data_IF_290521603464
#
_entry.id   IF_290521603464
#
_cell.length_a   1.000
_cell.length_b   1.000
_cell.length_c   1.000
_cell.angle_alpha   90.00
_cell.angle_beta   90.00
_cell.angle_gamma   90.00
#
_symmetry.space_group_name_H-M   'P 1'
#
loop_
_entity.id
_entity.type
_entity.pdbx_description
1 polymer ?
#
# COMPACT_ATOMS: atom_id res chain seq x y z
N UNK A 1 -2.16 -25.51 -8.27
CA UNK A 1 -1.61 -25.19 -7.00
C UNK A 1 -2.50 -23.88 -6.62
N UNK A 2 -1.70 -22.88 -7.08
CA UNK A 2 -2.13 -21.60 -6.72
C UNK A 2 -3.55 -21.21 -6.38
N UNK A 3 -4.38 -21.73 -8.19
CA UNK A 3 -5.44 -21.44 -8.37
C UNK A 3 -6.60 -22.07 -7.24
N UNK A 4 -6.29 -23.24 -7.10
CA UNK A 4 -6.80 -24.10 -6.23
C UNK A 4 -7.20 -23.81 -4.82
N UNK A 5 -5.79 -23.28 -4.13
CA UNK A 5 -5.95 -22.40 -3.04
C UNK A 5 -6.48 -21.24 -2.45
N UNK A 6 -6.38 -20.49 -3.97
CA UNK A 6 -6.98 -19.20 -3.83
C UNK A 6 -8.70 -19.43 -3.71
N UNK A 7 -9.14 -20.43 -4.51
CA UNK A 7 -10.64 -20.82 -4.94
C UNK A 7 -11.25 -21.40 -3.36
N UNK A 8 -10.20 -22.13 -2.62
CA UNK A 8 -10.71 -22.72 -1.06
C UNK A 8 -10.78 -21.57 0.00
N UNK A 9 -10.79 -20.23 -0.45
CA UNK A 9 -10.82 -19.03 0.26
C UNK A 9 -12.70 -18.54 0.52
N UNK A 10 -12.79 -19.02 -1.14
CA UNK A 10 -13.97 -17.91 -1.40
C UNK A 10 -14.16 -16.18 -2.07
N UNK A 11 -14.52 -15.81 -2.15
CA UNK A 11 -14.50 -14.18 -2.40
C UNK A 11 -13.41 -13.15 -1.73
N UNK A 12 -14.44 -13.75 -0.70
CA UNK A 12 -13.92 -11.97 0.08
C UNK A 12 -12.52 -12.68 0.53
N UNK A 13 -12.08 -13.72 0.94
CA UNK A 13 -10.86 -14.37 1.00
C UNK A 13 -9.60 -14.37 -0.19
N UNK A 14 -10.77 -14.42 -1.40
CA UNK A 14 -9.53 -14.15 -2.21
C UNK A 14 -9.21 -12.81 -2.63
N UNK A 15 -10.19 -11.88 -2.32
CA UNK A 15 -10.23 -10.48 -2.69
C UNK A 15 -8.80 -9.96 -1.40
N UNK A 16 -9.27 -10.31 -0.05
CA UNK A 16 -8.35 -10.24 0.77
C UNK A 16 -6.37 -10.60 0.68
N UNK A 17 -6.58 -11.79 -0.20
CA UNK A 17 -4.78 -11.94 -0.56
C UNK A 17 -4.70 -11.94 -1.46
N UNK A 18 -5.40 -11.20 -2.57
CA UNK A 18 -4.97 -9.82 -3.90
C UNK A 18 -4.71 -8.49 -2.91
N UNK A 19 -5.48 -8.41 -1.99
CA UNK A 19 -5.23 -6.54 -1.77
C UNK A 19 -3.82 -7.05 -0.47
N UNK A 20 -3.56 -7.95 0.14
CA UNK A 20 -2.03 -8.28 0.62
C UNK A 20 -1.05 -8.05 0.10
N UNK A 21 -1.12 -8.83 -1.86
CA UNK A 21 0.02 -8.78 -2.43
C UNK A 21 0.17 -6.73 -2.65
N UNK A 22 -0.81 -6.15 -3.35
CA UNK A 22 -0.63 -5.14 -3.61
C UNK A 22 -0.13 -4.17 -2.62
N UNK A 23 -0.09 -4.05 -1.21
CA UNK A 23 0.44 -3.96 -0.31
C UNK A 23 2.40 -4.25 -0.06
N UNK A 24 2.59 -5.61 -1.28
CA UNK A 24 3.79 -5.75 -1.27
C UNK A 24 4.29 -5.16 -2.27
N UNK A 25 3.93 -4.33 -3.08
CA UNK A 25 3.94 -3.64 -4.45
C UNK A 25 4.61 -2.36 -4.18
N UNK A 26 3.41 -2.07 -2.89
CA UNK A 26 3.24 -0.75 -2.43
C UNK A 26 4.56 -0.39 -1.61
N UNK A 27 5.10 -1.03 -1.08
CA UNK A 27 6.54 -1.51 -0.06
C UNK A 27 7.51 -0.72 -1.15
N UNK A 28 7.29 -2.15 -2.49
CA UNK A 28 8.87 -1.76 -3.28
C UNK A 28 8.58 -0.74 -3.96
N UNK A 29 7.49 0.68 -4.10
CA UNK A 29 7.26 1.83 -5.10
C UNK A 29 7.39 2.68 -4.35
N UNK A 30 7.54 2.66 -2.56
CA UNK A 30 7.52 3.67 -1.68
C UNK A 30 9.27 3.66 -1.56
N UNK A 31 10.14 2.61 -1.56
CA UNK A 31 11.04 1.92 -1.46
C UNK A 31 11.70 2.70 -2.93
N UNK A 32 11.45 2.23 -4.02
CA UNK A 32 11.92 2.98 -5.42
C UNK A 32 11.94 4.39 -5.63
N UNK A 33 10.53 5.02 -4.97
CA UNK A 33 10.64 6.36 -5.26
C UNK A 33 11.15 7.08 -4.32
N UNK A 34 11.91 6.77 -3.07
CA UNK A 34 12.38 7.24 -2.18
C UNK A 34 14.39 7.08 -3.24
N UNK A 35 14.37 5.47 -4.03
CA UNK A 35 15.86 5.86 -4.44
C UNK A 35 15.87 6.75 -5.53
N UNK A 36 14.93 7.08 -6.30
CA UNK A 36 14.72 7.48 -7.26
C UNK A 36 14.46 9.17 -7.12
N UNK A 37 14.79 9.98 -5.93
CA UNK A 37 14.60 11.09 -5.31
C UNK A 37 13.15 12.03 -5.58
N UNK A 38 12.07 10.75 -5.66
CA UNK A 38 10.57 11.26 -6.12
C UNK A 38 9.92 11.23 -4.59
N UNK A 39 9.08 11.95 -3.85
CA UNK A 39 8.40 12.15 -3.01
C UNK A 39 7.12 11.48 -2.92
N UNK A 40 6.68 10.46 -2.43
CA UNK A 40 5.64 9.42 -2.19
C UNK A 40 4.76 9.48 -1.19
N UNK A 41 3.28 9.62 -1.13
CA UNK A 41 2.23 9.61 0.22
C UNK A 41 1.35 8.80 -0.10
N UNK A 42 1.77 7.49 0.85
CA UNK A 42 0.68 6.56 0.90
C UNK A 42 -0.92 6.34 1.56
N UNK A 43 -2.05 6.11 0.73
CA UNK A 43 -3.40 6.54 1.52
C UNK A 43 -4.08 5.60 1.18
N UNK A 44 -4.76 5.32 2.68
CA UNK A 44 -6.07 4.33 2.90
C UNK A 44 -7.35 5.07 3.33
N UNK A 45 -6.94 6.46 3.49
CA UNK A 45 -8.27 7.29 4.14
C UNK A 45 -9.02 8.01 2.86
N UNK A 46 -9.60 6.93 2.09
CA UNK A 46 -10.73 7.32 0.60
C UNK A 46 -11.49 6.31 1.06
N UNK A 47 -12.49 6.80 0.56
CA UNK A 47 -14.06 6.27 -0.40
C UNK A 47 -13.42 4.93 -1.29
N UNK A 48 -13.25 3.46 -1.49
CA UNK A 48 -13.12 2.44 -2.39
C UNK A 48 -14.05 2.30 -3.68
N UNK A 49 -15.00 2.75 -3.12
CA UNK A 49 -16.54 2.62 -3.71
C UNK A 49 -16.48 3.77 -4.37
N UNK A 50 -16.13 4.80 -4.12
CA UNK A 50 -16.11 6.30 -4.97
C UNK A 50 -15.17 6.56 -5.82
N UNK A 51 -14.22 6.08 -5.63
CA UNK A 51 -13.15 5.88 -6.40
C UNK A 51 -13.42 4.37 -7.65
N UNK A 52 -13.71 3.53 -6.80
CA UNK A 52 -13.84 2.37 -8.14
C UNK A 52 -15.00 3.31 -9.25
N UNK A 53 -15.72 3.68 -8.76
CA UNK A 53 -17.18 4.36 -9.63
C UNK A 53 -16.45 5.71 -10.45
N UNK A 54 -15.26 6.42 -10.06
CA UNK A 54 -14.72 7.57 -10.77
C UNK A 54 -13.98 6.90 -11.61
N UNK A 55 -13.39 5.56 -11.67
CA UNK A 55 -12.40 5.23 -12.54
C UNK A 55 -12.56 3.82 -13.11
N UNK A 56 -14.31 3.51 -13.06
CA UNK A 56 -14.34 2.27 -13.83
C UNK A 56 -14.23 1.03 -13.77
N UNK A 57 -13.85 0.88 -12.59
CA UNK A 57 -12.87 -0.54 -11.82
C UNK A 57 -13.42 -2.14 -11.58
N UNK A 58 -14.76 -1.41 -10.76
CA UNK A 58 -15.75 -2.52 -10.74
C UNK A 58 -16.49 -3.23 -12.20
N UNK A 59 -16.55 -2.65 -13.65
CA UNK A 59 -16.71 -3.25 -14.90
C UNK A 59 -15.04 -3.95 -15.07
N UNK A 60 -14.25 -3.38 -14.66
CA UNK A 60 -12.82 -4.69 -15.01
C UNK A 60 -12.57 -5.65 -13.97
N UNK A 61 -13.24 -5.49 -13.29
CA UNK A 61 -13.37 -6.75 -12.19
C UNK A 61 -12.51 -6.57 -10.89
N UNK A 62 -12.02 -5.25 -10.97
CA UNK A 62 -10.90 -4.03 -9.91
C UNK A 62 -11.68 -3.75 -8.96
N UNK A 63 -10.30 -3.29 -7.62
CA UNK A 63 -11.29 -2.18 -7.09
C UNK A 63 -9.98 -1.79 -6.31
N UNK A 64 -10.03 -0.55 -5.94
CA UNK A 64 -8.97 0.31 -5.22
C UNK A 64 -8.90 0.05 -4.00
N UNK A 65 -7.55 -0.31 -3.73
CA UNK A 65 -6.77 -0.98 -2.02
C UNK A 65 -6.07 0.54 -1.31
N UNK A 66 -5.13 0.90 -2.32
CA UNK A 66 -4.17 1.93 -2.03
C UNK A 66 -4.24 2.84 -2.85
N UNK A 67 -4.13 4.09 -2.55
CA UNK A 67 -3.12 5.38 -3.29
C UNK A 67 -2.39 5.78 -2.83
N UNK A 68 -1.47 6.45 -4.06
CA UNK A 68 -0.06 7.05 -3.36
C UNK A 68 -0.27 8.05 -4.68
N UNK A 69 0.26 9.20 -3.39
CA UNK A 69 0.32 10.56 -3.83
C UNK A 69 2.45 10.59 -4.69
N UNK A 70 2.50 10.71 -6.40
CA UNK A 70 3.81 10.74 -6.35
C UNK A 70 4.02 12.34 -6.95
N UNK A 71 5.65 12.96 -6.69
CA UNK A 71 5.69 14.54 -7.04
C UNK A 71 7.09 14.60 -6.29
N UNK A 72 7.05 15.74 -6.11
CA UNK A 72 8.17 16.91 -5.27
C UNK A 72 7.64 17.57 -4.16
N UNK A 73 7.77 17.29 -3.06
CA UNK A 73 7.29 18.30 -1.90
C UNK A 73 7.64 19.58 -2.35
N UNK A 74 6.34 20.72 -1.53
CA UNK A 74 6.67 21.77 -1.56
C UNK A 74 7.42 22.41 -0.59
N UNK A 75 7.86 23.35 -0.73
CA UNK A 75 8.81 24.19 0.15
C UNK A 75 7.93 24.38 1.53
N UNK A 76 6.11 24.38 1.60
CA UNK A 76 5.65 24.78 2.93
C UNK A 76 5.73 23.26 3.65
N UNK A 77 5.57 22.19 3.48
CA UNK A 77 5.76 20.89 3.92
C UNK A 77 5.99 21.20 5.41
N UNK A 78 5.64 21.01 5.87
CA UNK A 78 6.22 21.14 7.36
C UNK A 78 6.83 19.81 8.24
N UNK A 79 6.12 18.25 7.60
CA UNK A 79 6.42 17.23 7.52
C UNK A 79 7.70 16.56 7.29
N UNK A 80 8.19 17.76 6.23
CA UNK A 80 9.70 17.23 5.57
C UNK A 80 10.54 16.81 6.77
N UNK A 81 10.72 18.10 7.38
CA UNK A 81 12.07 18.07 8.60
C UNK A 81 11.69 17.52 10.19
N UNK A 82 10.51 16.54 9.83
CA UNK A 82 10.11 15.88 11.23
C UNK A 82 10.70 14.72 11.36
N UNK A 83 11.44 14.28 12.28
CA UNK A 83 11.91 13.01 13.03
C UNK A 83 11.42 12.17 12.71
N UNK A 84 11.98 10.85 11.39
CA UNK A 84 10.98 9.69 11.86
C UNK A 84 11.06 8.58 12.79
N UNK A 85 9.52 8.85 13.21
CA UNK A 85 9.49 7.39 14.63
C UNK A 85 9.30 6.19 14.39
N UNK A 86 10.07 5.22 15.05
CA UNK A 86 9.80 3.89 14.36
C UNK A 86 10.38 3.20 16.15
N UNK A 87 9.61 1.81 16.05
CA UNK A 87 9.80 1.20 17.55
C UNK A 87 11.19 0.62 17.03
N UNK A 88 11.57 0.38 18.44
CA UNK A 88 13.12 0.22 18.56
C UNK A 88 13.14 -1.21 18.56
N UNK A 89 14.25 -1.46 18.06
CA UNK A 89 15.03 -2.96 17.23
C UNK A 89 14.63 -4.55 18.21
N UNK A 90 14.59 -3.91 19.75
CA UNK A 90 14.09 -4.91 20.63
C UNK A 90 12.98 -5.42 20.76
N UNK A 91 12.26 -4.47 20.50
CA UNK A 91 10.59 -4.33 20.33
C UNK A 91 10.40 -4.79 18.88
N UNK A 92 10.78 -5.05 17.49
CA UNK A 92 10.81 -5.80 16.31
C UNK A 92 11.27 -6.94 16.15
N UNK A 93 12.45 -7.35 16.95
CA UNK A 93 12.93 -8.55 16.37
C UNK A 93 13.29 -9.12 17.88
N UNK A 94 12.88 -10.64 17.52
CA UNK A 94 12.82 -11.68 19.00
C UNK A 94 14.12 -12.66 18.24
N UNK A 95 15.07 -12.48 18.98
CA UNK A 95 16.67 -12.98 18.57
C UNK A 95 16.37 -14.09 19.62
N UNK A 96 16.28 -15.48 19.06
CA UNK A 96 16.45 -16.69 19.86
C UNK A 96 17.37 -17.39 19.41
N UNK A 97 18.33 -17.66 20.89
CA UNK A 97 19.79 -17.93 20.56
C UNK A 97 19.79 -19.61 20.83
#
# INVERSE_FOLDING_TARGET
MLNGAIQMKGEVGAREWAMRQVYIALGVLLTTAAIEGIDATPMEGFDPKQFDAILGLEERGLTSSVAVALGFRSSEDTHAEEAKVRYSEEKVFAILS
#
